data_IF_268879219919
#
_entry.id   IF_268879219919
#
_cell.length_a   1.000
_cell.length_b   1.000
_cell.length_c   1.000
_cell.angle_alpha   90.00
_cell.angle_beta   90.00
_cell.angle_gamma   90.00
#
_symmetry.space_group_name_H-M   'P 1'
#
loop_
_entity.id
_entity.type
_entity.pdbx_description
1 polymer ?
#
# COMPACT_ATOMS: atom_id res chain seq x y z
N UNK A 1 -6.81 7.25 21.25
CA UNK A 1 -6.72 6.56 19.78
C UNK A 1 -7.02 5.13 20.14
N UNK A 2 -7.71 4.62 18.66
CA UNK A 2 -7.88 3.67 19.05
C UNK A 2 -7.24 2.68 17.52
N UNK A 3 -6.82 1.61 17.84
CA UNK A 3 -5.84 0.60 16.73
C UNK A 3 -6.69 -0.08 15.51
N UNK A 4 -6.25 0.19 14.29
CA UNK A 4 -7.63 -0.54 13.81
C UNK A 4 -7.64 -2.18 13.54
N UNK A 5 -9.01 -2.51 13.06
CA UNK A 5 -8.97 -3.80 13.63
C UNK A 5 -8.83 -4.95 12.88
N UNK A 6 -7.54 -5.41 13.28
CA UNK A 6 -6.96 -6.39 12.41
C UNK A 6 -7.15 -7.49 11.30
N UNK A 7 -8.29 -7.90 11.63
CA UNK A 7 -9.11 -8.66 10.57
C UNK A 7 -10.07 -8.06 9.87
N UNK A 8 -10.96 -6.61 10.28
CA UNK A 8 -11.55 -5.51 9.32
C UNK A 8 -10.68 -4.79 8.63
N UNK A 9 -9.08 -4.70 8.88
CA UNK A 9 -8.72 -3.62 7.84
C UNK A 9 -7.50 -3.95 7.20
N UNK A 10 -7.43 -3.38 5.96
CA UNK A 10 -6.18 -4.01 5.14
C UNK A 10 -5.31 -2.18 5.14
N UNK A 11 -3.98 -2.91 4.63
CA UNK A 11 -3.02 -1.68 4.41
C UNK A 11 -2.42 -1.62 3.06
N UNK A 12 -2.56 -0.85 2.12
CA UNK A 12 -1.53 -0.90 1.14
C UNK A 12 -0.81 -0.02 1.25
N UNK A 13 0.47 -0.64 0.81
CA UNK A 13 1.83 0.56 0.68
C UNK A 13 2.13 0.48 -0.48
N UNK A 14 2.30 1.98 -0.91
CA UNK A 14 2.96 2.55 -2.38
C UNK A 14 4.20 3.13 -2.07
N UNK A 15 5.14 2.59 -2.95
CA UNK A 15 6.49 3.16 -2.85
C UNK A 15 7.32 3.19 -4.38
N UNK A 16 7.44 4.34 -4.66
CA UNK A 16 8.76 4.32 -6.12
C UNK A 16 9.97 5.04 -5.36
N UNK A 17 10.80 3.77 -5.64
CA UNK A 17 12.10 3.98 -5.50
C UNK A 17 13.47 4.08 -6.48
N UNK A 18 12.28 3.32 -8.09
CA UNK A 18 13.15 3.76 -9.31
C UNK A 18 12.73 5.08 -10.49
N UNK A 19 13.59 5.59 -10.71
CA UNK A 19 12.76 6.55 -11.68
C UNK A 19 13.76 6.64 -12.93
N UNK A 20 12.79 6.48 -14.18
CA UNK A 20 13.48 7.18 -15.32
C UNK A 20 14.02 8.21 -15.74
N UNK A 21 13.59 9.02 -14.92
CA UNK A 21 14.62 10.74 -15.16
C UNK A 21 16.26 10.63 -15.12
N UNK A 22 17.05 10.35 -16.03
CA UNK A 22 18.33 10.60 -15.73
C UNK A 22 18.98 11.71 -14.50
N UNK A 23 18.38 12.79 -14.04
CA UNK A 23 18.25 13.43 -13.24
C UNK A 23 17.50 13.32 -11.64
N UNK A 24 17.15 11.97 -11.71
CA UNK A 24 17.05 11.58 -10.69
C UNK A 24 17.35 10.61 -10.05
N UNK A 25 17.87 10.55 -9.13
CA UNK A 25 18.35 9.34 -8.49
C UNK A 25 17.56 8.21 -7.53
N UNK A 26 17.75 7.11 -7.83
CA UNK A 26 16.92 5.87 -7.10
C UNK A 26 17.57 6.43 -5.92
N UNK A 27 15.73 6.12 -5.04
CA UNK A 27 15.91 5.95 -3.79
C UNK A 27 15.39 4.78 -3.35
N UNK A 28 16.57 3.98 -3.01
CA UNK A 28 16.70 2.60 -2.47
C UNK A 28 16.17 2.54 -1.43
N UNK A 29 16.30 3.57 -0.43
CA UNK A 29 15.98 3.68 0.92
C UNK A 29 13.99 3.48 1.25
N UNK A 30 13.36 4.14 0.01
CA UNK A 30 12.05 3.44 -0.30
C UNK A 30 11.70 2.02 -0.17
N UNK A 31 12.42 0.87 -0.64
CA UNK A 31 11.72 -0.02 -0.30
C UNK A 31 12.07 -0.53 0.52
N UNK A 32 13.37 -0.37 1.72
CA UNK A 32 13.45 -0.70 2.70
C UNK A 32 12.33 -0.28 3.29
N UNK A 33 12.31 1.04 3.76
CA UNK A 33 11.12 1.41 4.46
C UNK A 33 9.69 1.13 4.51
N UNK A 34 9.28 0.41 2.85
CA UNK A 34 7.70 -0.43 2.50
C UNK A 34 8.10 -1.73 3.56
N UNK A 35 9.15 -2.55 3.18
CA UNK A 35 9.12 -3.32 4.02
C UNK A 35 9.04 -3.77 4.97
N UNK A 36 9.98 -2.36 5.84
CA UNK A 36 9.95 -2.75 7.72
C UNK A 36 8.56 -1.84 7.93
N UNK A 37 7.84 -1.34 6.85
CA UNK A 37 6.71 -0.63 7.49
C UNK A 37 5.85 -2.05 7.30
N UNK A 38 5.84 -2.56 6.22
CA UNK A 38 4.81 -3.82 6.34
C UNK A 38 5.10 -5.02 6.95
N UNK A 39 6.26 -5.26 7.88
CA UNK A 39 6.48 -6.02 8.63
C UNK A 39 5.76 -5.54 10.35
N UNK A 40 6.53 -4.62 10.37
CA UNK A 40 5.92 -3.25 11.75
C UNK A 40 4.09 -3.47 11.77
N UNK A 41 4.01 -3.04 10.50
CA UNK A 41 1.90 -3.53 10.67
C UNK A 41 1.65 -4.63 10.37
N UNK A 42 2.20 -6.15 10.16
CA UNK A 42 2.36 -7.56 11.00
C UNK A 42 2.05 -7.37 12.15
N UNK A 43 3.19 -6.99 12.51
CA UNK A 43 3.10 -6.93 14.43
C UNK A 43 2.48 -7.29 15.23
N UNK A 44 2.01 -7.80 15.89
CA UNK A 44 0.83 -7.78 16.58
C UNK A 44 0.92 -7.28 18.08
N UNK A 45 1.78 -6.59 18.29
CA UNK A 45 2.58 -5.27 19.55
C UNK A 45 2.78 -4.16 18.82
N UNK A 46 2.48 -3.88 17.93
CA UNK A 46 1.61 -2.73 17.20
C UNK A 46 0.34 -2.44 16.55
N UNK A 47 0.07 -3.30 15.37
CA UNK A 47 -1.59 -3.25 14.93
C UNK A 47 -1.73 -4.47 14.54
N UNK A 48 -0.98 -5.49 14.19
CA UNK A 48 -1.32 -6.86 14.29
C UNK A 48 -2.17 -7.25 12.84
N UNK A 49 -2.20 -6.30 11.54
CA UNK A 49 -2.77 -6.39 11.10
C UNK A 49 -2.62 -7.45 9.64
N UNK A 50 -3.42 -8.81 9.67
CA UNK A 50 -3.65 -9.92 8.95
C UNK A 50 -3.15 -9.84 7.12
N UNK A 51 -3.42 -8.62 6.96
CA UNK A 51 -3.54 -8.15 5.33
C UNK A 51 -3.02 -7.03 5.10
N UNK A 52 -1.49 -7.11 4.76
CA UNK A 52 -0.79 -5.89 4.24
C UNK A 52 -0.04 -6.01 2.90
N UNK A 53 -0.55 -5.50 1.63
CA UNK A 53 -0.10 -5.42 0.40
C UNK A 53 1.12 -4.24 0.29
N UNK A 54 2.73 -4.48 -0.48
CA UNK A 54 3.32 -3.78 -0.58
C UNK A 54 3.27 -3.54 -2.80
N UNK A 55 3.10 -2.94 -3.09
CA UNK A 55 3.40 -2.37 -4.26
C UNK A 55 4.64 -1.25 -4.72
N UNK A 56 5.51 -1.66 -4.65
CA UNK A 56 6.90 -0.92 -4.53
C UNK A 56 7.07 -0.72 -6.37
N UNK A 57 7.51 -0.31 -7.12
CA UNK A 57 8.06 0.34 -8.30
C UNK A 57 7.41 -0.28 -9.64
N UNK A 58 5.77 -0.18 -9.41
CA UNK A 58 5.10 0.32 -10.41
C UNK A 58 4.87 0.77 -11.03
N UNK A 59 4.80 0.31 -12.91
CA UNK A 59 4.97 1.32 -13.72
C UNK A 59 4.17 2.34 -13.75
N UNK A 60 2.74 1.73 -13.62
CA UNK A 60 1.17 2.77 -13.91
C UNK A 60 0.71 3.07 -12.86
N UNK A 61 -0.58 3.29 -12.65
CA UNK A 61 -1.75 3.42 -12.04
C UNK A 61 -2.79 2.48 -13.32
N UNK A 62 -2.34 1.70 -14.04
CA UNK A 62 -3.22 0.61 -14.71
C UNK A 62 -3.07 -0.52 -14.06
N UNK A 63 -1.41 -0.91 -13.12
CA UNK A 63 -1.31 -1.81 -12.76
C UNK A 63 -1.36 -1.80 -11.50
N UNK A 64 -1.55 -0.65 -10.70
CA UNK A 64 -1.92 -0.19 -9.15
C UNK A 64 -3.59 -0.06 -8.89
N UNK A 65 -4.22 -0.01 -9.66
CA UNK A 65 -5.69 0.03 -9.87
C UNK A 65 -6.13 -1.18 -9.49
N UNK A 66 -5.94 -2.01 -10.34
CA UNK A 66 -6.91 -3.30 -10.12
C UNK A 66 -6.41 -3.92 -8.50
N UNK A 67 -5.56 -4.10 -8.61
CA UNK A 67 -4.84 -4.14 -6.47
C UNK A 67 -5.71 -3.44 -5.43
N UNK A 68 -5.82 -2.13 -5.63
CA UNK A 68 -6.49 -1.28 -4.62
C UNK A 68 -7.63 -1.15 -4.35
N UNK A 69 -8.21 -1.38 -5.80
CA UNK A 69 -10.09 -2.30 -6.07
C UNK A 69 -10.30 -3.29 -5.26
N UNK A 70 -9.24 -4.33 -5.46
CA UNK A 70 -9.35 -5.56 -4.58
C UNK A 70 -8.84 -5.53 -3.33
N UNK A 71 -8.20 -4.71 -2.78
CA UNK A 71 -7.59 -5.08 -1.49
C UNK A 71 -9.08 -4.27 -0.27
N UNK A 72 -9.56 -2.86 -1.25
CA UNK A 72 -11.16 -2.26 -0.91
C UNK A 72 -11.96 -3.29 -0.68
N UNK A 73 -12.42 -4.11 -2.06
CA UNK A 73 -13.21 -4.76 -1.59
C UNK A 73 -13.24 -6.07 -1.06
N UNK A 74 -12.48 -6.45 -0.60
CA UNK A 74 -12.10 -7.64 0.70
C UNK A 74 -12.36 -7.03 1.99
N UNK A 75 -12.54 -5.48 2.32
CA UNK A 75 -13.48 -5.12 3.78
C UNK A 75 -14.48 -4.59 3.91
N UNK A 76 -15.59 -4.64 3.20
CA UNK A 76 -16.64 -4.12 2.79
C UNK A 76 -16.71 -2.93 2.38
N UNK A 77 -18.16 -2.81 1.56
CA UNK A 77 -18.50 -2.15 0.45
C UNK A 77 -18.11 -0.35 0.77
N UNK A 78 -17.35 0.18 0.32
CA UNK A 78 -17.14 1.72 0.15
C UNK A 78 -17.02 1.93 -1.16
N UNK A 79 -17.86 2.02 -2.10
CA UNK A 79 -17.76 2.24 -3.21
C UNK A 79 -17.02 3.89 -3.40
N UNK A 80 -16.11 3.72 -3.77
CA UNK A 80 -14.88 4.75 -4.26
C UNK A 80 -16.03 5.69 -6.04
N UNK A 81 -16.99 6.39 -6.11
CA UNK A 81 -17.15 6.61 -7.17
C UNK A 81 -16.62 7.88 -7.88
N UNK A 82 -16.02 7.62 -9.00
CA UNK A 82 -15.23 8.50 -9.58
C UNK A 82 -16.09 9.12 -10.51
N UNK A 83 -16.25 10.52 -9.87
CA UNK A 83 -16.08 11.84 -11.13
C UNK A 83 -15.03 12.15 -11.44
N UNK A 84 -15.48 11.95 -12.97
CA UNK A 84 -14.19 12.76 -13.78
C UNK A 84 -15.13 13.22 -14.64
N UNK A 85 -15.52 15.03 -14.48
CA UNK A 85 -15.30 15.96 -15.25
C UNK A 85 -14.89 16.38 -16.39
#
# INVERSE_FOLDING_TARGET
>A
MRLPDPGRSRAVLLGTSKYRDPELLDLAAVRHNVDDLATALRTPAITGLRSVLSLVDRESTAEIGPELVRAAAETGSSTVTRSCT
#
